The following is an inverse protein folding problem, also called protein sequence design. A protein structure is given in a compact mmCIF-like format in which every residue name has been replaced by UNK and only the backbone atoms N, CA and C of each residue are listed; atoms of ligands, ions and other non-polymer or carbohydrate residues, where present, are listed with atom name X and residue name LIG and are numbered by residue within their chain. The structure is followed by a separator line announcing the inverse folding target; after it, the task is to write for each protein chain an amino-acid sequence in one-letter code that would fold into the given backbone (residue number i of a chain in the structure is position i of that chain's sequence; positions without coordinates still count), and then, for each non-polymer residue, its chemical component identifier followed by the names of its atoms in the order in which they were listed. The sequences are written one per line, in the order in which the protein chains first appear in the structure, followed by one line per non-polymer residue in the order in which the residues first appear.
data_IF_194361139392
#
_entry.id   IF_194361139392
#
_cell.length_a   1.000
_cell.length_b   1.000
_cell.length_c   1.000
_cell.angle_alpha   90.00
_cell.angle_beta   90.00
_cell.angle_gamma   90.00
#
_symmetry.space_group_name_H-M   'P 1'
#
loop_
_entity.id
_entity.type
_entity.pdbx_description
1 polymer ?
#
# COMPACT_ATOMS: atom_id res chain seq x y z
N UNK A 1 112.24 64.91 -7.14
CA UNK A 1 111.50 64.49 -7.40
C UNK A 1 111.26 63.16 -6.62
N UNK A 2 110.37 62.89 -5.69
CA UNK A 2 110.06 61.84 -4.60
C UNK A 2 109.52 60.99 -4.95
N UNK A 3 110.25 59.39 -4.65
CA UNK A 3 109.33 58.69 -5.19
C UNK A 3 108.14 58.21 -5.00
N UNK A 4 106.93 58.14 -5.12
CA UNK A 4 105.56 57.80 -4.19
C UNK A 4 105.02 56.43 -5.56
N UNK A 5 106.29 55.73 -6.29
CA UNK A 5 105.87 54.34 -6.60
C UNK A 5 105.93 53.48 -5.64
N UNK A 6 106.21 53.45 -4.40
CA UNK A 6 105.58 52.30 -3.31
C UNK A 6 104.54 52.45 -2.91
N UNK A 7 104.19 53.61 -2.60
CA UNK A 7 102.48 53.92 -2.04
C UNK A 7 101.59 53.48 -2.67
N UNK A 8 101.60 53.76 -4.24
CA UNK A 8 100.71 53.58 -5.12
C UNK A 8 100.34 51.63 -5.38
N UNK A 9 101.47 51.25 -5.08
CA UNK A 9 101.54 49.94 -5.09
C UNK A 9 100.99 49.41 -3.63
N UNK A 10 100.84 49.64 -2.71
CA UNK A 10 100.22 49.45 -1.67
C UNK A 10 98.99 49.50 -1.02
N UNK A 11 98.58 51.18 -1.91
CA UNK A 11 97.10 51.51 -2.16
C UNK A 11 96.27 50.79 -2.82
N UNK A 12 96.75 49.97 -4.35
CA UNK A 12 96.42 49.16 -5.20
C UNK A 12 96.04 47.76 -4.74
N UNK A 13 96.88 47.20 -3.93
CA UNK A 13 97.17 46.18 -3.18
C UNK A 13 95.87 45.89 -2.32
N UNK A 14 96.16 46.99 -1.29
CA UNK A 14 94.76 46.88 -0.26
C UNK A 14 93.25 47.18 -0.86
N UNK A 15 93.17 48.00 -2.27
CA UNK A 15 91.90 48.07 -2.58
C UNK A 15 91.69 46.85 -3.42
N UNK A 16 92.73 46.17 -3.82
CA UNK A 16 92.49 44.48 -4.31
C UNK A 16 92.24 43.42 -3.36
N UNK A 17 92.48 43.79 -1.89
CA UNK A 17 92.32 43.26 -0.99
C UNK A 17 90.78 43.38 -0.07
N UNK A 18 90.52 44.54 0.30
CA UNK A 18 89.31 45.04 0.11
C UNK A 18 88.29 44.60 -0.92
N UNK A 19 88.73 44.26 -2.01
CA UNK A 19 87.38 43.96 -3.57
C UNK A 19 87.51 42.31 -2.85
N UNK A 20 88.22 41.81 -2.78
CA UNK A 20 88.78 40.29 -2.42
C UNK A 20 87.33 39.99 -1.08
N UNK A 21 87.72 40.79 0.03
CA UNK A 21 87.03 40.48 1.07
C UNK A 21 85.85 40.39 1.07
N UNK A 22 85.20 41.51 0.45
CA UNK A 22 84.14 41.94 0.48
C UNK A 22 82.95 40.04 -1.12
N UNK A 23 84.22 40.34 -1.62
CA UNK A 23 83.30 39.04 -2.72
C UNK A 23 83.28 37.82 -1.67
N UNK A 24 84.71 37.10 -0.97
CA UNK A 24 84.53 36.29 0.14
C UNK A 24 83.23 36.48 0.96
N UNK A 25 83.08 37.80 1.26
CA UNK A 25 81.51 37.53 2.52
C UNK A 25 80.71 38.05 1.50
N UNK A 26 80.18 38.34 0.59
CA UNK A 26 79.00 37.93 0.07
C UNK A 26 78.98 36.34 -0.07
N UNK A 27 80.05 35.41 -0.77
CA UNK A 27 79.97 34.30 -0.97
C UNK A 27 79.82 33.39 0.37
N UNK A 28 80.27 34.07 1.12
CA UNK A 28 80.05 33.23 2.37
C UNK A 28 78.46 33.28 2.69
N UNK A 29 77.76 34.24 2.79
CA UNK A 29 76.69 34.83 2.84
C UNK A 29 75.68 33.52 1.91
N UNK A 30 76.18 33.85 0.69
CA UNK A 30 75.41 32.89 -0.37
C UNK A 30 75.21 31.47 -0.29
N UNK A 31 76.31 30.98 0.47
CA UNK A 31 76.95 29.41 1.17
C UNK A 31 75.80 29.74 2.44
N UNK A 32 75.76 30.39 3.43
CA UNK A 32 74.37 30.01 4.60
C UNK A 32 73.25 30.09 4.29
N UNK A 33 72.91 31.15 2.86
CA UNK A 33 71.08 31.46 2.30
C UNK A 33 71.44 29.59 1.17
N UNK A 34 72.44 29.24 1.25
CA UNK A 34 71.87 27.74 0.39
C UNK A 34 71.79 26.89 1.31
N UNK A 35 72.75 26.67 2.34
CA UNK A 35 72.57 25.97 3.57
C UNK A 35 71.11 25.87 4.46
N UNK A 36 70.33 27.14 4.28
CA UNK A 36 69.60 27.25 5.12
C UNK A 36 67.85 26.76 3.97
N UNK A 37 68.10 26.75 2.32
CA UNK A 37 67.22 26.01 1.58
C UNK A 37 67.97 25.12 1.60
N UNK A 38 68.72 24.63 1.92
CA UNK A 38 69.32 22.60 2.03
C UNK A 38 68.12 22.07 2.93
N UNK A 39 68.47 22.75 3.80
CA UNK A 39 67.54 22.79 5.69
C UNK A 39 66.06 22.74 5.10
N UNK A 40 65.46 23.49 4.95
CA UNK A 40 64.29 23.87 4.32
C UNK A 40 63.70 22.41 3.54
N UNK A 41 64.36 22.34 2.43
CA UNK A 41 64.13 21.20 1.49
C UNK A 41 63.74 19.75 1.94
N UNK A 42 65.49 19.49 2.51
CA UNK A 42 65.41 18.49 3.82
C UNK A 42 64.00 18.14 4.60
N UNK A 43 62.92 18.84 5.04
CA UNK A 43 62.59 19.24 6.30
C UNK A 43 60.78 18.61 5.47
N UNK A 44 61.01 19.25 4.14
CA UNK A 44 59.79 19.12 2.92
C UNK A 44 59.54 17.55 2.58
N UNK A 45 61.03 17.06 2.40
CA UNK A 45 61.25 15.68 1.88
C UNK A 45 60.91 14.86 2.99
N UNK A 46 61.24 15.25 4.01
CA UNK A 46 60.90 14.28 5.35
C UNK A 46 59.21 14.70 5.56
N UNK A 47 58.42 15.74 5.00
CA UNK A 47 57.17 16.02 5.58
C UNK A 47 56.22 14.90 4.70
N UNK A 48 56.85 15.32 2.94
CA UNK A 48 56.00 14.18 2.15
C UNK A 48 56.35 13.17 1.93
N UNK A 49 57.76 12.79 2.25
CA UNK A 49 57.95 11.22 2.89
C UNK A 49 56.64 10.57 4.10
N UNK A 50 56.22 11.32 4.91
CA UNK A 50 55.48 11.11 5.97
C UNK A 50 53.73 10.71 5.24
N UNK A 51 53.67 11.89 4.35
CA UNK A 51 52.69 11.75 4.00
C UNK A 51 52.44 10.55 2.66
N UNK A 52 53.41 10.09 2.25
CA UNK A 52 53.26 9.39 1.26
C UNK A 52 53.23 7.92 1.95
N UNK A 53 53.72 7.77 2.83
CA UNK A 53 53.81 6.26 3.73
C UNK A 53 52.40 6.34 4.63
N UNK A 54 51.45 7.37 4.86
CA UNK A 54 50.13 7.42 5.34
C UNK A 54 49.16 7.55 3.91
N UNK A 55 49.01 7.77 2.97
CA UNK A 55 48.70 7.70 1.49
C UNK A 55 48.92 5.87 1.18
N UNK A 56 50.17 5.15 1.14
CA UNK A 56 50.29 4.23 1.79
C UNK A 56 49.61 3.07 2.10
N UNK A 57 49.67 3.63 3.75
CA UNK A 57 48.80 2.93 4.20
C UNK A 57 47.03 3.11 4.36
N UNK A 58 46.19 3.56 3.94
CA UNK A 58 45.74 4.11 3.45
C UNK A 58 44.86 3.34 2.33
N UNK A 59 45.92 3.35 1.52
CA UNK A 59 45.35 2.26 -0.22
C UNK A 59 45.38 1.08 0.33
N UNK A 60 46.30 0.51 1.30
CA UNK A 60 46.26 -0.89 1.71
C UNK A 60 45.00 -1.37 2.23
N UNK A 61 44.69 -1.09 3.32
CA UNK A 61 43.16 -0.92 3.96
C UNK A 61 41.91 -0.64 3.10
N UNK A 62 42.33 0.25 2.40
CA UNK A 62 41.15 0.27 1.04
C UNK A 62 41.14 -1.08 0.31
N UNK A 63 42.10 -1.04 -0.22
CA UNK A 63 42.39 -2.57 -0.84
C UNK A 63 41.97 -3.94 -0.48
N UNK A 64 41.76 -4.10 1.03
CA UNK A 64 41.36 -4.67 1.90
C UNK A 64 39.60 -4.87 1.97
N UNK A 65 39.72 -3.66 2.31
CA UNK A 65 37.77 -3.21 2.22
C UNK A 65 37.34 -3.68 1.03
N UNK A 66 38.06 -3.51 -0.01
CA UNK A 66 37.09 -3.94 -1.54
C UNK A 66 37.24 -5.13 -1.91
N UNK A 67 38.71 -6.18 -1.21
CA UNK A 67 38.50 -7.41 -1.16
C UNK A 67 37.63 -8.08 -0.67
N UNK A 68 37.43 -7.72 0.94
CA UNK A 68 35.86 -8.36 1.78
C UNK A 68 34.42 -7.98 1.18
N UNK A 69 34.28 -6.44 0.69
CA UNK A 69 33.08 -6.70 -0.55
C UNK A 69 32.97 -7.21 -1.45
N UNK A 70 34.14 -7.90 -2.22
CA UNK A 70 33.80 -8.11 -3.49
C UNK A 70 33.45 -9.74 -2.64
N UNK A 71 33.93 -10.31 -1.44
CA UNK A 71 33.74 -11.72 -1.12
C UNK A 71 32.15 -11.42 -0.95
N UNK A 72 31.82 -10.66 -0.37
CA UNK A 72 30.59 -10.06 0.22
C UNK A 72 29.31 -10.93 -1.36
N UNK A 73 29.56 -9.49 -2.26
CA UNK A 73 29.25 -9.63 -3.47
C UNK A 73 29.02 -11.25 -4.13
N UNK A 74 29.87 -11.64 -3.99
CA UNK A 74 29.98 -12.92 -4.78
C UNK A 74 29.45 -14.09 -3.68
N UNK A 75 28.81 -13.80 -2.72
CA UNK A 75 28.05 -14.70 -1.49
C UNK A 75 26.59 -14.25 -1.60
N UNK A 76 26.29 -12.93 -2.21
CA UNK A 76 25.26 -12.48 -2.56
C UNK A 76 24.82 -12.70 -3.85
N UNK A 77 25.09 -12.69 -4.53
CA UNK A 77 25.30 -13.40 -6.09
C UNK A 77 24.82 -15.15 -6.04
N UNK A 78 25.53 -15.65 -5.49
CA UNK A 78 25.29 -17.02 -5.09
C UNK A 78 23.66 -17.34 -4.36
N UNK A 79 23.42 -16.40 -3.18
CA UNK A 79 21.86 -16.85 -2.99
C UNK A 79 20.52 -16.43 -3.92
N UNK A 80 21.04 -15.45 -5.18
CA UNK A 80 20.20 -14.73 -6.09
C UNK A 80 20.18 -15.79 -6.65
N UNK A 81 20.95 -16.89 -7.28
CA UNK A 81 21.05 -18.08 -8.39
C UNK A 81 20.44 -19.01 -7.39
N UNK A 82 20.42 -18.99 -6.43
CA UNK A 82 19.46 -20.37 -5.29
C UNK A 82 17.90 -19.78 -5.26
N UNK A 83 18.10 -18.79 -5.20
CA UNK A 83 16.73 -18.31 -5.09
C UNK A 83 15.77 -18.21 -6.65
N UNK A 84 16.49 -17.93 -7.57
CA UNK A 84 16.05 -17.87 -8.55
C UNK A 84 15.17 -18.93 -9.26
N UNK A 85 16.70 -20.47 -8.88
CA UNK A 85 16.36 -21.18 -8.81
C UNK A 85 14.70 -22.30 -8.43
N UNK A 86 14.68 -21.89 -7.00
CA UNK A 86 13.58 -22.11 -6.22
C UNK A 86 12.38 -21.15 -7.18
N UNK A 87 12.18 -19.92 -7.23
CA UNK A 87 11.08 -19.34 -8.44
C UNK A 87 10.74 -20.20 -8.94
N UNK A 88 12.05 -20.79 -9.75
CA UNK A 88 11.64 -21.19 -11.23
C UNK A 88 10.69 -22.79 -10.69
N UNK A 89 11.32 -23.51 -9.91
CA UNK A 89 10.23 -24.39 -9.17
C UNK A 89 9.21 -24.29 -8.97
N UNK A 90 8.93 -23.60 -8.12
CA UNK A 90 7.71 -22.80 -8.13
C UNK A 90 6.96 -22.62 -8.84
N UNK A 91 7.55 -21.86 -10.05
CA UNK A 91 6.67 -21.36 -11.14
C UNK A 91 6.19 -22.99 -11.99
N UNK A 92 6.62 -23.59 -11.98
CA UNK A 92 6.67 -24.77 -13.01
C UNK A 92 5.55 -25.68 -12.40
N UNK A 93 5.42 -25.77 -10.59
CA UNK A 93 4.56 -26.58 -9.78
C UNK A 93 3.07 -25.67 -10.15
N UNK A 94 3.37 -24.33 -9.92
CA UNK A 94 1.90 -23.82 -9.97
C UNK A 94 1.45 -24.18 -11.67
N UNK A 95 1.86 -24.00 -12.69
CA UNK A 95 1.68 -24.20 -13.91
C UNK A 95 1.01 -25.75 -13.92
N UNK A 96 1.44 -26.91 -13.40
CA UNK A 96 0.93 -28.41 -12.76
C UNK A 96 -0.36 -27.95 -12.38
N UNK A 97 -0.80 -27.31 -11.11
CA UNK A 97 -1.88 -27.02 -10.66
C UNK A 97 -2.72 -26.43 -11.38
N UNK A 98 -2.46 -25.54 -12.03
CA UNK A 98 -3.00 -24.80 -12.75
C UNK A 98 -3.92 -25.54 -13.67
N UNK A 99 -3.25 -26.30 -14.64
CA UNK A 99 -3.54 -27.31 -15.28
C UNK A 99 -4.62 -28.62 -14.74
N UNK A 100 -4.13 -28.84 -13.41
CA UNK A 100 -4.99 -29.61 -12.55
C UNK A 100 -6.32 -29.15 -12.15
N UNK A 101 -6.21 -27.74 -11.94
CA UNK A 101 -7.56 -26.67 -11.36
C UNK A 101 -8.66 -27.06 -12.55
N UNK A 102 -8.16 -26.70 -13.95
CA UNK A 102 -8.51 -26.67 -15.30
C UNK A 102 -9.52 -28.01 -15.52
N UNK A 103 -8.47 -29.32 -14.99
CA UNK A 103 -9.29 -30.63 -15.28
C UNK A 103 -10.56 -30.81 -14.33
N UNK A 104 -10.33 -30.20 -13.26
CA UNK A 104 -11.37 -30.79 -12.21
C UNK A 104 -12.75 -29.72 -12.50
N UNK A 105 -12.48 -28.43 -13.06
CA UNK A 105 -13.32 -27.61 -13.46
C UNK A 105 -14.30 -28.51 -14.53
N UNK A 106 -13.53 -28.97 -15.33
CA UNK A 106 -14.45 -29.76 -16.65
C UNK A 106 -14.96 -30.36 -15.62
N UNK A 107 -14.21 -31.50 -15.29
CA UNK A 107 -14.91 -32.30 -14.55
C UNK A 107 -16.07 -32.53 -13.53
N UNK A 108 -16.28 -31.46 -12.66
CA UNK A 108 -17.47 -30.32 -11.99
C UNK A 108 -18.65 -30.09 -12.79
N UNK A 109 -18.62 -29.61 -14.27
CA UNK A 109 -19.21 -28.52 -15.13
C UNK A 109 -20.24 -30.10 -15.89
N UNK A 110 -19.13 -31.21 -16.11
CA UNK A 110 -19.90 -32.46 -16.03
C UNK A 110 -20.58 -33.10 -15.50
N UNK A 111 -20.22 -33.68 -13.96
CA UNK A 111 -20.95 -33.89 -13.10
C UNK A 111 -22.45 -32.70 -12.91
N UNK A 112 -22.36 -32.02 -13.11
CA UNK A 112 -23.11 -30.88 -12.83
C UNK A 112 -24.27 -31.38 -13.91
N UNK A 113 -24.05 -31.01 -15.31
CA UNK A 113 -24.62 -31.13 -16.62
C UNK A 113 -25.71 -33.23 -16.04
N UNK A 114 -24.79 -33.78 -15.80
CA UNK A 114 -25.26 -35.58 -15.61
C UNK A 114 -26.53 -35.42 -14.26
N UNK A 115 -26.13 -34.29 -13.50
CA UNK A 115 -27.30 -34.62 -12.53
C UNK A 115 -28.34 -33.48 -12.47
N UNK A 116 -28.01 -32.64 -13.82
CA UNK A 116 -29.13 -31.47 -14.16
C UNK A 116 -29.89 -32.93 -15.13
N UNK A 117 -29.07 -33.39 -15.91
CA UNK A 117 -29.70 -34.84 -16.52
C UNK A 117 -31.18 -35.81 -15.56
N UNK A 118 -30.44 -36.41 -14.67
CA UNK A 118 -30.72 -37.02 -13.65
C UNK A 118 -31.92 -36.46 -12.79
N UNK A 119 -32.05 -35.31 -12.39
CA UNK A 119 -33.35 -34.63 -12.10
C UNK A 119 -34.55 -34.16 -13.17
N UNK A 120 -34.00 -33.98 -14.53
CA UNK A 120 -35.21 -33.85 -15.49
C UNK A 120 -35.61 -35.59 -15.47
N UNK A 121 -34.94 -36.26 -15.57
CA UNK A 121 -35.82 -37.45 -16.30
C UNK A 121 -36.35 -38.16 -14.89
N UNK A 122 -36.34 -37.20 -13.44
CA UNK A 122 -36.91 -37.72 -12.87
C UNK A 122 -38.38 -37.03 -12.61
N UNK A 123 -38.28 -35.64 -13.46
CA UNK A 123 -40.14 -35.10 -13.55
C UNK A 123 -40.81 -35.90 -14.80
N UNK A 124 -40.99 -36.48 -14.50
CA UNK A 124 -42.79 -37.06 -15.30
C UNK A 124 -43.58 -36.20 -14.38
N UNK A 125 -44.15 -35.44 -15.61
CA UNK A 125 -45.03 -34.54 -15.18
C UNK A 125 -44.55 -33.13 -15.03
N UNK A 126 -43.71 -32.39 -15.83
CA UNK A 126 -43.76 -30.44 -16.10
C UNK A 126 -44.25 -29.66 -14.92
N UNK A 127 -43.51 -30.05 -13.73
CA UNK A 127 -44.01 -29.28 -12.64
C UNK A 127 -42.48 -29.42 -11.65
N UNK A 128 -41.84 -28.31 -12.10
CA UNK A 128 -40.59 -27.82 -11.94
C UNK A 128 -40.97 -27.40 -10.39
N UNK A 129 -41.34 -28.52 -9.37
CA UNK A 129 -41.73 -28.30 -7.49
C UNK A 129 -40.06 -27.52 -7.45
N UNK A 130 -40.28 -26.34 -7.19
CA UNK A 130 -38.98 -25.61 -6.47
C UNK A 130 -39.70 -26.15 -5.17
N UNK A 131 -38.89 -27.10 -4.84
CA UNK A 131 -39.42 -27.33 -3.25
C UNK A 131 -38.41 -25.72 -2.49
N UNK A 132 -39.28 -24.67 -1.63
CA UNK A 132 -39.06 -24.18 -1.42
C UNK A 132 -38.24 -24.87 -0.01
N UNK A 133 -37.22 -25.02 -0.03
CA UNK A 133 -36.58 -25.32 1.00
C UNK A 133 -37.08 -24.04 1.75
N UNK A 134 -37.50 -25.16 3.28
CA UNK A 134 -37.79 -23.77 4.34
C UNK A 134 -36.34 -23.53 4.82
N UNK A 135 -36.34 -21.76 4.72
CA UNK A 135 -35.13 -21.56 5.04
C UNK A 135 -35.26 -20.95 6.24
N UNK A 136 -34.23 -21.66 6.96
CA UNK A 136 -34.33 -21.42 8.36
C UNK A 136 -34.18 -20.45 8.74
N UNK A 137 -34.57 -20.17 10.07
CA UNK A 137 -33.69 -18.81 10.41
C UNK A 137 -32.59 -17.97 10.55
N UNK A 138 -31.88 -17.17 9.58
CA UNK A 138 -30.36 -17.20 9.95
C UNK A 138 -30.01 -16.75 10.88
N UNK A 139 -28.62 -17.35 11.22
CA UNK A 139 -27.73 -17.95 12.15
C UNK A 139 -27.78 -16.12 12.97
N UNK A 140 -27.77 -15.47 12.40
CA UNK A 140 -27.31 -13.66 12.60
C UNK A 140 -28.54 -12.56 12.37
N UNK A 141 -28.98 -12.62 13.91
CA UNK A 141 -30.19 -10.86 13.48
C UNK A 141 -29.19 -10.02 13.34
N UNK A 142 -30.02 -9.27 12.56
CA UNK A 142 -29.83 -7.72 12.00
C UNK A 142 -28.72 -7.81 10.84
N UNK A 143 -27.63 -7.21 10.64
CA UNK A 143 -26.77 -7.27 9.86
C UNK A 143 -25.23 -7.82 9.97
N UNK A 144 -24.36 -8.68 9.33
CA UNK A 144 -23.16 -8.52 9.46
C UNK A 144 -21.87 -7.62 9.36
N UNK A 145 -22.08 -6.45 9.21
CA UNK A 145 -21.12 -5.39 9.77
C UNK A 145 -21.06 -5.29 11.11
N UNK A 146 -22.28 -5.96 11.66
CA UNK A 146 -22.08 -6.14 13.20
C UNK A 146 -21.10 -7.24 13.69
N UNK A 147 -19.81 -7.89 12.62
CA UNK A 147 -18.62 -8.75 13.27
C UNK A 147 -18.03 -8.23 14.00
N UNK A 148 -16.97 -8.78 14.97
CA UNK A 148 -16.15 -8.19 15.86
C UNK A 148 -15.42 -7.29 14.55
N UNK A 149 -14.78 -6.15 15.14
CA UNK A 149 -13.51 -5.35 14.62
C UNK A 149 -12.44 -6.28 13.73
N UNK A 150 -12.86 -6.08 12.25
CA UNK A 150 -12.12 -6.79 11.36
C UNK A 150 -10.89 -5.94 10.79
N UNK A 151 -10.94 -5.06 10.42
CA UNK A 151 -10.26 -4.38 9.90
C UNK A 151 -9.14 -3.06 11.37
N UNK A 152 -8.74 -3.13 11.44
CA UNK A 152 -8.18 -2.18 12.78
C UNK A 152 -7.56 -0.48 12.27
N UNK A 153 -7.92 0.53 12.92
CA UNK A 153 -7.20 1.45 12.58
C UNK A 153 -5.67 1.37 12.25
N UNK A 154 -4.81 0.39 12.90
CA UNK A 154 -3.60 0.63 12.98
C UNK A 154 -2.96 -0.75 11.96
N UNK A 155 -3.88 -1.43 10.64
CA UNK A 155 -4.12 -2.09 9.95
C UNK A 155 -3.10 -1.35 8.85
N UNK A 156 -2.60 -1.82 7.91
CA UNK A 156 -1.97 -0.89 6.68
C UNK A 156 -3.11 -0.16 5.84
N UNK A 157 -2.65 0.54 5.28
CA UNK A 157 -3.75 1.56 4.28
C UNK A 157 -2.43 1.98 3.54
N UNK A 158 -2.79 2.05 1.79
CA UNK A 158 -2.42 2.52 0.70
C UNK A 158 -2.94 4.11 0.24
N UNK A 159 -3.07 4.19 1.68
CA UNK A 159 -3.49 6.21 2.11
C UNK A 159 -2.18 6.75 1.41
N UNK A 160 -1.92 7.46 0.54
CA UNK A 160 -0.74 8.39 -0.21
C UNK A 160 -0.82 9.97 0.78
N UNK A 161 -1.78 10.63 -0.18
CA UNK A 161 -1.83 11.87 -0.08
C UNK A 161 -3.29 12.59 -0.19
N UNK A 162 -3.69 13.76 0.24
CA UNK A 162 -4.55 14.21 -0.03
C UNK A 162 -4.89 15.69 -0.35
N UNK A 163 -5.69 16.46 -1.15
CA UNK A 163 -5.14 18.01 -2.00
C UNK A 163 -6.94 18.21 -1.73
N UNK A 164 -7.38 19.13 -0.84
CA UNK A 164 -8.14 20.13 -1.15
C UNK A 164 -8.30 21.05 -2.22
N UNK A 165 -9.86 20.62 -2.48
CA UNK A 165 -10.01 21.64 -4.13
C UNK A 165 -11.02 22.66 -3.58
N UNK A 166 -11.47 22.96 -2.47
CA UNK A 166 -12.07 24.23 -2.48
C UNK A 166 -13.50 23.85 -2.03
N UNK A 167 -14.66 24.63 -1.86
CA UNK A 167 -15.80 24.36 -1.59
C UNK A 167 -16.32 24.30 -2.95
N UNK A 168 -17.19 23.31 -3.22
CA UNK A 168 -17.41 23.17 -4.92
C UNK A 168 -19.12 21.92 -4.74
N UNK A 169 -19.81 22.55 -5.95
CA UNK A 169 -21.46 22.05 -5.83
C UNK A 169 -20.95 20.88 -6.26
N UNK A 170 -21.59 19.81 -5.05
CA UNK A 170 -21.83 18.12 -5.22
C UNK A 170 -23.29 17.56 -5.34
N UNK A 171 -23.04 16.62 -5.93
CA UNK A 171 -24.50 16.33 -5.78
C UNK A 171 -24.51 15.18 -4.75
N UNK A 172 -25.36 15.52 -3.87
CA UNK A 172 -25.48 14.21 -3.13
C UNK A 172 -26.64 13.39 -3.49
N UNK A 173 -26.81 12.43 -2.29
CA UNK A 173 -28.00 11.57 -1.96
C UNK A 173 -28.51 11.61 -1.28
N UNK A 174 -29.86 12.87 -0.72
CA UNK A 174 -30.31 12.78 0.43
C UNK A 174 -31.63 11.96 1.24
N UNK A 175 -31.37 11.22 2.10
CA UNK A 175 -32.03 10.56 2.21
C UNK A 175 -33.36 11.15 3.04
N UNK A 176 -33.03 12.15 3.84
CA UNK A 176 -33.90 12.70 4.37
C UNK A 176 -34.89 13.57 3.25
N UNK A 177 -34.97 13.31 2.56
CA UNK A 177 -35.32 14.16 1.18
C UNK A 177 -35.73 13.02 0.02
N UNK A 178 -35.16 12.06 0.13
CA UNK A 178 -34.98 10.63 -0.72
C UNK A 178 -34.54 11.23 -2.19
N UNK A 179 -33.84 12.31 -2.65
CA UNK A 179 -33.28 12.45 -3.53
C UNK A 179 -32.29 12.64 -3.92
N UNK A 180 -31.44 13.11 -5.17
CA UNK A 180 -30.05 13.85 -5.21
C UNK A 180 -30.42 15.73 -5.46
N UNK A 181 -29.47 16.26 -4.46
CA UNK A 181 -29.75 17.15 -4.29
C UNK A 181 -27.89 18.15 -4.19
N UNK A 182 -28.12 18.98 -5.19
CA UNK A 182 -27.04 19.50 -5.27
C UNK A 182 -26.47 20.62 -4.01
N UNK A 183 -25.70 20.07 -2.91
CA UNK A 183 -24.76 20.83 -1.91
C UNK A 183 -23.32 21.67 -2.51
N UNK A 184 -23.33 22.34 -1.63
CA UNK A 184 -21.69 23.40 -1.56
C UNK A 184 -20.84 22.30 -0.35
N UNK A 185 -19.97 21.91 -0.87
CA UNK A 185 -19.22 20.94 -0.45
C UNK A 185 -17.81 21.22 0.01
N UNK A 186 -17.06 20.87 1.44
CA UNK A 186 -15.65 20.81 1.26
C UNK A 186 -15.05 19.76 0.71
N UNK A 187 -14.64 19.52 -0.51
CA UNK A 187 -14.20 18.76 -1.65
C UNK A 187 -12.34 18.41 -1.26
N UNK A 188 -12.14 17.16 -1.17
CA UNK A 188 -10.58 16.47 -0.70
C UNK A 188 -10.58 15.56 -1.66
N UNK A 189 -9.80 15.68 -2.91
CA UNK A 189 -8.86 14.86 -3.29
C UNK A 189 -8.20 13.71 -2.92
N UNK A 190 -8.51 12.44 -2.33
CA UNK A 190 -7.67 11.84 -1.71
C UNK A 190 -7.09 10.85 -2.94
N UNK A 191 -5.62 10.45 -2.55
CA UNK A 191 -5.16 9.62 -3.44
C UNK A 191 -4.29 8.41 -2.81
N UNK A 192 -4.26 7.42 -3.56
CA UNK A 192 -3.57 5.83 -2.96
C UNK A 192 -2.77 5.61 -3.70
N UNK A 193 -1.89 5.02 -3.50
CA UNK A 193 0.01 4.24 -3.59
C UNK A 193 -0.49 3.80 -4.73
N UNK A 194 -1.46 2.68 -4.89
CA UNK A 194 -1.82 1.85 -5.99
C UNK A 194 -2.52 2.36 -7.19
N UNK A 195 -2.75 3.48 -7.42
CA UNK A 195 -3.12 4.88 -8.45
C UNK A 195 -4.81 5.00 -8.35
N UNK A 196 -5.66 4.71 -7.54
CA UNK A 196 -6.86 5.17 -7.42
C UNK A 196 -6.97 6.39 -6.58
N UNK A 197 -7.75 7.09 -6.76
CA UNK A 197 -8.41 8.36 -6.20
C UNK A 197 -9.61 8.15 -5.87
N UNK A 198 -10.57 8.87 -4.85
CA UNK A 198 -11.73 9.23 -4.54
C UNK A 198 -11.61 10.65 -3.72
N UNK A 199 -12.59 11.13 -4.31
CA UNK A 199 -13.06 12.41 -3.75
C UNK A 199 -13.68 12.39 -2.38
N UNK A 200 -13.59 12.85 -0.96
CA UNK A 200 -13.93 13.02 -0.23
C UNK A 200 -14.91 14.58 -0.35
N UNK A 201 -16.32 14.43 -0.46
CA UNK A 201 -16.82 15.67 -0.39
C UNK A 201 -17.85 15.78 0.73
N UNK A 202 -17.62 17.15 1.81
CA UNK A 202 -18.07 17.12 3.10
C UNK A 202 -19.02 18.57 2.61
N UNK A 203 -20.46 18.35 3.23
CA UNK A 203 -21.10 18.99 3.24
C UNK A 203 -20.59 20.42 4.13
N UNK A 204 -20.81 21.75 2.89
CA UNK A 204 -20.50 23.05 4.13
C UNK A 204 -21.13 23.41 4.72
N UNK A 205 -22.13 23.10 5.33
CA UNK A 205 -22.60 23.20 7.01
C UNK A 205 -21.70 23.04 8.15
N UNK A 206 -20.60 21.96 7.45
CA UNK A 206 -19.14 21.74 8.49
C UNK A 206 -18.14 22.85 7.88
N UNK A 207 -17.72 22.79 9.09
CA UNK A 207 -16.50 24.25 8.26
C UNK A 207 -15.29 23.35 8.02
N UNK A 208 -14.65 24.23 7.49
CA UNK A 208 -13.46 23.54 6.84
C UNK A 208 -12.50 22.83 7.56
N UNK A 209 -12.68 23.28 8.92
CA UNK A 209 -11.89 22.19 10.27
C UNK A 209 -12.51 20.86 10.62
N UNK A 210 -13.43 20.84 10.83
CA UNK A 210 -14.57 19.93 11.15
C UNK A 210 -14.21 18.56 9.54
N UNK A 211 -14.60 19.65 8.11
CA UNK A 211 -13.97 18.37 7.31
C UNK A 211 -12.96 17.97 7.33
N UNK A 212 -11.81 18.78 7.59
CA UNK A 212 -10.50 18.54 7.64
C UNK A 212 -10.16 17.07 8.27
N UNK A 213 -10.57 17.34 10.08
CA UNK A 213 -10.72 16.12 10.64
C UNK A 213 -11.76 14.62 10.25
N UNK A 214 -12.60 15.05 9.53
CA UNK A 214 -13.53 14.07 8.98
C UNK A 214 -12.53 13.15 7.91
N UNK A 215 -11.93 13.87 7.15
CA UNK A 215 -10.92 13.56 5.89
C UNK A 215 -9.72 12.77 6.15
N UNK A 216 -8.84 13.36 7.77
CA UNK A 216 -8.29 12.96 7.93
C UNK A 216 -8.77 11.22 8.67
N UNK A 217 -9.45 11.12 9.10
CA UNK A 217 -10.23 9.96 10.24
C UNK A 217 -10.31 9.13 9.01
N UNK A 218 -11.18 9.37 8.36
CA UNK A 218 -11.53 8.65 6.96
C UNK A 218 -11.02 7.97 5.74
N UNK A 219 -10.00 8.91 5.13
CA UNK A 219 -8.93 8.16 3.88
C UNK A 219 -8.39 7.23 4.23
N UNK A 220 -7.47 7.08 5.65
CA UNK A 220 -6.67 6.15 5.92
C UNK A 220 -7.19 4.94 5.80
N UNK A 221 -8.95 4.84 6.35
CA UNK A 221 -9.81 3.59 6.95
C UNK A 221 -9.78 3.37 5.40
N UNK A 222 -10.20 3.87 4.16
CA UNK A 222 -10.24 3.96 3.04
C UNK A 222 -9.36 3.07 2.02
N UNK A 223 -8.29 3.90 2.72
CA UNK A 223 -6.76 3.22 2.24
C UNK A 223 -6.82 1.77 2.64
N UNK A 224 -7.55 1.00 3.67
CA UNK A 224 -6.89 -0.21 3.97
C UNK A 224 -8.43 -1.27 3.44
N UNK A 225 -9.19 -0.70 2.78
CA UNK A 225 -10.14 -1.42 1.76
C UNK A 225 -9.26 -2.26 0.79
N UNK A 226 -9.57 -3.31 0.20
CA UNK A 226 -9.13 -3.75 -1.03
C UNK A 226 -9.21 -3.09 -2.20
N UNK A 227 -8.40 -3.08 -3.46
CA UNK A 227 -8.42 -2.22 -4.10
C UNK A 227 -9.69 -2.34 -5.15
N UNK A 228 -10.22 -3.99 -4.97
CA UNK A 228 -11.22 -4.43 -5.71
C UNK A 228 -12.50 -3.10 -4.94
N UNK A 229 -12.57 -3.20 -3.72
CA UNK A 229 -13.82 -2.61 -3.58
C UNK A 229 -13.95 -1.07 -3.89
N UNK A 230 -12.65 -0.39 -3.54
CA UNK A 230 -12.30 1.23 -4.27
C UNK A 230 -12.34 1.69 -5.54
N UNK A 231 -12.26 0.40 -6.28
CA UNK A 231 -12.13 0.69 -7.94
C UNK A 231 -13.26 1.45 -8.75
N UNK A 232 -14.42 1.57 -7.67
CA UNK A 232 -15.94 2.11 -8.92
C UNK A 232 -16.52 3.41 -7.81
N UNK A 233 -15.66 3.76 -6.34
CA UNK A 233 -16.23 4.57 -6.02
C UNK A 233 -15.56 5.80 -6.23
N UNK A 234 -16.48 7.11 -6.50
CA UNK A 234 -16.30 8.37 -6.90
C UNK A 234 -15.66 8.99 -5.94
N UNK A 235 -16.72 8.97 -4.77
CA UNK A 235 -16.94 10.07 -3.92
C UNK A 235 -17.07 9.17 -2.74
N UNK A 236 -17.15 9.83 -1.10
CA UNK A 236 -17.49 9.74 0.13
C UNK A 236 -17.93 10.97 0.56
N UNK A 237 -19.07 10.64 0.79
CA UNK A 237 -20.56 11.90 0.77
C UNK A 237 -20.67 12.02 2.78
N UNK A 238 -20.37 13.19 2.82
CA UNK A 238 -21.07 13.55 4.59
C UNK A 238 -21.64 14.49 4.79
N UNK A 239 -22.82 14.08 5.47
CA UNK A 239 -24.16 14.87 5.65
C UNK A 239 -24.15 14.93 7.08
N UNK A 240 -24.78 15.70 7.30
CA UNK A 240 -25.81 16.05 9.26
C UNK A 240 -26.62 15.37 9.03
N UNK A 241 -27.48 14.37 10.23
CA UNK A 241 -28.30 13.91 10.14
C UNK A 241 -28.20 12.11 10.35
N UNK A 242 -29.15 11.64 11.39
CA UNK A 242 -29.64 10.42 11.71
C UNK A 242 -29.46 9.46 10.80
N UNK A 243 -30.05 9.61 9.62
CA UNK A 243 -30.09 8.35 8.80
C UNK A 243 -28.64 7.35 8.48
N UNK A 244 -29.18 6.08 7.85
CA UNK A 244 -28.19 5.37 7.54
C UNK A 244 -27.11 5.30 6.50
N UNK A 245 -26.08 5.08 6.39
CA UNK A 245 -25.29 4.69 5.32
C UNK A 245 -25.89 4.40 4.54
N UNK A 246 -25.25 4.87 3.38
CA UNK A 246 -25.86 4.14 1.36
C UNK A 246 -25.15 4.51 0.39
N UNK A 247 -24.93 3.39 -0.07
CA UNK A 247 -23.90 3.62 -1.59
C UNK A 247 -25.09 3.27 -2.35
N UNK A 248 -25.08 4.56 -3.87
CA UNK A 248 -25.97 4.94 -4.33
C UNK A 248 -25.32 4.72 -5.86
N UNK A 249 -25.27 4.19 -7.01
CA UNK A 249 -24.77 4.09 -8.04
C UNK A 249 -25.28 4.18 -9.13
N UNK A 250 -25.06 4.77 -10.62
CA UNK A 250 -26.12 4.90 -11.84
C UNK A 250 -25.48 3.70 -12.30
N UNK A 251 -25.87 3.29 -13.34
CA UNK A 251 -25.99 1.60 -14.25
C UNK A 251 -24.61 2.03 -15.00
N UNK A 252 -23.90 3.11 -15.08
CA UNK A 252 -22.34 2.93 -15.84
C UNK A 252 -21.59 3.57 -14.96
N UNK A 253 -21.51 3.17 -13.73
CA UNK A 253 -20.64 4.23 -12.75
C UNK A 253 -20.44 5.27 -12.66
N UNK A 254 -20.48 6.20 -13.52
CA UNK A 254 -19.94 7.12 -13.68
C UNK A 254 -20.21 8.61 -12.46
N UNK A 255 -21.67 7.70 -11.50
CA UNK A 255 -21.84 8.07 -9.99
C UNK A 255 -22.08 6.88 -9.08
N UNK A 256 -20.91 6.66 -8.46
CA UNK A 256 -21.03 5.82 -7.68
C UNK A 256 -20.49 6.06 -6.30
N UNK A 257 -21.33 6.55 -5.51
CA UNK A 257 -21.05 7.53 -4.27
C UNK A 257 -21.72 6.57 -2.59
N UNK A 258 -20.47 6.71 -1.79
CA UNK A 258 -20.88 6.36 -0.42
C UNK A 258 -21.26 7.48 0.15
N UNK A 259 -22.74 7.41 0.71
CA UNK A 259 -23.01 8.73 1.45
C UNK A 259 -23.82 8.12 3.11
N UNK A 260 -22.70 8.88 3.86
CA UNK A 260 -22.80 8.73 5.75
C UNK A 260 -23.26 10.08 6.01
N UNK A 261 -24.36 9.44 6.88
CA UNK A 261 -25.29 10.95 8.14
C UNK A 261 -24.03 10.61 9.20
N UNK A 262 -23.53 11.69 9.48
CA UNK A 262 -22.52 12.10 10.71
C UNK A 262 -23.11 11.60 12.08
N UNK A 263 -24.20 12.20 12.21
CA UNK A 263 -24.99 11.62 13.54
C UNK A 263 -25.19 10.68 13.81
N UNK A 264 -25.74 9.48 12.87
CA UNK A 264 -25.81 8.53 13.04
C UNK A 264 -24.55 7.84 12.93
N UNK A 265 -23.83 8.00 12.19
CA UNK A 265 -22.38 7.43 12.18
C UNK A 265 -21.47 7.18 13.46
N UNK A 266 -21.47 8.54 14.31
CA UNK A 266 -21.15 8.79 15.84
C UNK A 266 -21.92 7.94 16.39
N UNK A 267 -22.97 7.95 16.50
CA UNK A 267 -23.75 7.32 17.35
C UNK A 267 -24.04 5.86 17.34
N UNK A 268 -23.13 5.24 15.81
CA UNK A 268 -23.25 3.45 15.93
C UNK A 268 -21.78 3.70 16.52
N UNK A 269 -20.35 4.34 16.80
CA UNK A 269 -18.87 4.16 17.00
C UNK A 269 -19.36 4.42 18.80
N UNK A 270 -19.92 5.50 19.14
CA UNK A 270 -20.34 5.60 20.24
C UNK A 270 -20.98 4.54 21.16
N UNK A 271 -21.97 4.05 20.42
CA UNK A 271 -22.56 3.17 21.67
C UNK A 271 -22.20 1.34 21.57
N UNK A 272 -21.25 1.19 21.07
CA UNK A 272 -20.59 -0.26 20.90
C UNK A 272 -19.60 -0.34 21.59
N UNK A 273 -19.33 -1.29 22.94
CA UNK A 273 -18.11 -1.47 23.79
C UNK A 273 -17.49 -2.24 23.20
N UNK A 274 -17.47 -2.78 21.96
CA UNK A 274 -16.10 -3.76 21.63
C UNK A 274 -15.73 -3.31 20.16
N UNK A 275 -15.63 -2.00 19.89
CA UNK A 275 -14.89 -1.47 18.91
C UNK A 275 -15.60 -0.27 17.82
N UNK A 276 -14.82 0.10 17.23
CA UNK A 276 -15.49 1.17 16.20
C UNK A 276 -15.55 0.30 15.19
N UNK A 277 -16.06 -0.38 14.25
CA UNK A 277 -17.18 -1.19 12.98
C UNK A 277 -17.28 -0.13 11.86
N UNK A 278 -16.41 1.04 11.99
CA UNK A 278 -16.67 1.84 10.74
C UNK A 278 -15.92 1.37 9.37
N UNK A 279 -14.97 0.37 9.56
CA UNK A 279 -14.34 0.29 8.63
C UNK A 279 -15.11 -1.39 8.04
N UNK A 280 -16.07 -2.01 8.59
CA UNK A 280 -16.65 -3.06 8.18
C UNK A 280 -17.78 -2.37 7.67
N UNK A 281 -18.35 -1.26 7.73
CA UNK A 281 -19.07 -0.04 6.88
C UNK A 281 -19.04 -0.07 6.16
N UNK A 282 -17.79 0.74 5.82
CA UNK A 282 -17.18 0.86 5.06
C UNK A 282 -17.07 -0.46 3.51
N UNK A 283 -16.68 -1.52 4.12
CA UNK A 283 -16.86 -2.39 3.24
C UNK A 283 -18.10 -3.16 2.67
N UNK A 284 -19.20 -2.68 4.02
CA UNK A 284 -20.84 -3.38 3.34
C UNK A 284 -20.71 -2.30 1.94
N UNK A 285 -20.48 -0.85 2.29
CA UNK A 285 -21.24 -0.14 0.89
C UNK A 285 -20.11 0.08 -0.10
N UNK A 286 -18.90 -0.34 0.70
CA UNK A 286 -18.30 -0.25 -0.93
C UNK A 286 -18.28 -1.86 -1.71
N UNK A 287 -19.37 -2.63 -1.40
CA UNK A 287 -19.16 -3.04 -1.74
C UNK A 287 -20.59 -3.52 -3.18
N UNK A 288 -21.75 -3.00 -2.63
CA UNK A 288 -22.66 -2.78 -3.68
C UNK A 288 -21.80 -1.61 -4.70
N UNK A 289 -21.28 -0.89 -4.99
CA UNK A 289 -20.45 -0.32 -5.80
C UNK A 289 -19.64 -1.07 -6.80
N UNK A 290 -18.62 -1.93 -5.98
CA UNK A 290 -18.14 -2.53 -6.67
C UNK A 290 -17.69 -3.78 -6.90
N UNK A 291 -18.76 -4.65 -6.16
CA UNK A 291 -18.87 -6.17 -5.93
C UNK A 291 -20.17 -6.41 -6.78
N UNK A 292 -21.53 -5.92 -6.63
CA UNK A 292 -22.87 -6.01 -6.63
C UNK A 292 -22.67 -5.77 -8.48
N UNK A 293 -22.23 -4.49 -8.56
CA UNK A 293 -22.66 -4.69 -10.37
C UNK A 293 -21.86 -5.97 -11.51
N UNK A 294 -21.55 -6.86 -10.83
CA UNK A 294 -20.37 -7.84 -11.22
C UNK A 294 -21.24 -9.43 -11.18
N UNK A 295 -21.76 -9.07 -9.82
CA UNK A 295 -21.90 -10.55 -9.53
C UNK A 295 -23.78 -10.07 -9.45
N UNK A 296 -24.64 -9.65 -8.97
CA UNK A 296 -26.01 -9.29 -9.03
C UNK A 296 -26.51 -9.89 -10.25
N UNK A 297 -27.42 -10.92 -10.33
CA UNK A 297 -27.95 -11.43 -11.22
C UNK A 297 -27.61 -13.03 -11.77
N UNK A 298 -26.17 -12.76 -11.70
CA UNK A 298 -25.23 -13.66 -12.12
C UNK A 298 -25.62 -14.97 -12.31
N UNK A 299 -25.44 -15.81 -12.82
CA UNK A 299 -26.15 -17.59 -12.32
C UNK A 299 -25.07 -18.17 -11.65
N UNK A 300 -23.67 -17.76 -11.84
CA UNK A 300 -23.10 -18.51 -10.61
C UNK A 300 -23.12 -18.52 -9.09
N UNK A 301 -24.11 -16.80 -8.80
CA UNK A 301 -23.93 -16.31 -7.86
C UNK A 301 -25.46 -17.47 -7.57
N UNK A 302 -26.73 -17.02 -8.29
CA UNK A 302 -27.64 -17.83 -8.23
C UNK A 302 -27.48 -19.08 -7.95
N UNK A 303 -26.77 -19.96 -8.31
CA UNK A 303 -26.40 -21.22 -8.00
C UNK A 303 -25.76 -21.54 -6.42
N UNK A 304 -24.84 -20.40 -6.31
CA UNK A 304 -24.03 -20.84 -5.19
C UNK A 304 -25.39 -20.59 -4.05
N UNK A 305 -25.93 -19.23 -3.84
CA UNK A 305 -27.20 -18.62 -2.84
C UNK A 305 -28.27 -20.12 -3.06
N UNK A 306 -28.52 -20.39 -4.14
CA UNK A 306 -29.04 -21.89 -3.89
C UNK A 306 -28.84 -23.32 -3.26
N UNK A 307 -27.79 -23.65 -4.01
CA UNK A 307 -26.78 -24.44 -3.12
C UNK A 307 -26.27 -24.54 -1.65
N UNK A 308 -26.01 -23.14 -1.33
CA UNK A 308 -25.95 -22.71 0.55
C UNK A 308 -27.42 -23.08 1.04
N UNK A 309 -28.79 -22.48 0.58
CA UNK A 309 -29.59 -23.11 1.00
C UNK A 309 -30.83 -21.89 2.10
N UNK A 310 -30.12 -20.78 2.66
CA UNK A 310 -29.80 -19.92 3.61
C UNK A 310 -29.20 -18.87 3.43
N UNK A 311 -29.72 -17.92 4.25
CA UNK A 311 -28.91 -16.25 4.50
C UNK A 311 -28.01 -16.26 5.63
N UNK A 312 -27.01 -15.80 5.64
CA UNK A 312 -26.25 -14.87 7.25
C UNK A 312 -27.00 -14.55 7.56
N UNK A 313 -27.63 -13.24 7.26
CA UNK A 313 -28.53 -12.59 8.15
C UNK A 313 -29.77 -12.58 7.88
N UNK A 314 -30.62 -11.68 9.00
CA UNK A 314 -31.80 -11.54 8.63
C UNK A 314 -32.16 -10.37 7.77
N UNK A 315 -31.06 -9.59 7.70
CA UNK A 315 -31.32 -8.76 6.95
C UNK A 315 -30.71 -8.79 5.30
N UNK A 316 -30.36 -9.73 5.55
CA UNK A 316 -30.08 -10.44 3.86
C UNK A 316 -30.84 -11.14 3.75
N UNK A 317 -32.10 -11.63 4.04
CA UNK A 317 -32.81 -12.28 4.49
C UNK A 317 -34.50 -11.94 3.30
N UNK A 318 -33.97 -10.84 4.53
CA UNK A 318 -35.56 -9.93 4.00
C UNK A 318 -34.94 -8.81 3.16
N UNK A 319 -33.69 -8.29 2.33
CA UNK A 319 -33.40 -7.77 1.48
C UNK A 319 -32.49 -8.60 0.44
N UNK A 320 -32.55 -9.77 -0.24
CA UNK A 320 -32.10 -10.52 -0.83
C UNK A 320 -30.95 -10.20 -1.83
N UNK A 321 -32.16 -9.42 -2.90
CA UNK A 321 -31.66 -8.74 -3.85
C UNK A 321 -30.43 -7.62 -3.82
N UNK A 322 -30.45 -6.91 -2.56
CA UNK A 322 -29.78 -5.49 -2.31
C UNK A 322 -28.66 -5.93 -1.34
N UNK A 323 -28.99 -6.91 -0.40
CA UNK A 323 -28.16 -6.64 0.85
C UNK A 323 -27.53 -7.78 1.03
N UNK A 324 -28.22 -9.52 0.04
CA UNK A 324 -26.79 -10.88 0.44
C UNK A 324 -25.47 -10.80 0.09
N UNK A 325 -25.46 -9.96 -0.98
CA UNK A 325 -23.93 -10.01 -1.64
C UNK A 325 -22.86 -8.42 -0.46
N UNK A 326 -23.37 -8.34 -0.07
CA UNK A 326 -22.39 -7.33 0.53
C UNK A 326 -22.33 -7.61 2.31
N UNK A 327 -23.29 -8.48 2.81
CA UNK A 327 -23.29 -9.15 3.87
C UNK A 327 -22.47 -10.42 3.94
N UNK A 328 -22.90 -11.12 2.68
CA UNK A 328 -21.92 -12.13 2.38
C UNK A 328 -20.52 -12.27 2.34
N UNK A 329 -20.12 -11.12 1.51
CA UNK A 329 -18.75 -9.90 1.28
C UNK A 329 -17.89 -10.36 2.12
N UNK A 330 -18.47 -9.48 3.61
CA UNK A 330 -17.88 -9.04 4.57
C UNK A 330 -17.57 -10.52 5.52
N UNK A 331 -18.37 -11.39 5.38
CA UNK A 331 -18.47 -12.41 5.99
C UNK A 331 -16.79 -13.33 5.10
N UNK A 332 -16.93 -13.34 4.07
CA UNK A 332 -15.66 -14.11 3.31
C UNK A 332 -14.58 -13.11 3.51
N UNK A 333 -14.30 -11.68 3.70
CA UNK A 333 -13.17 -11.26 3.93
C UNK A 333 -12.75 -11.58 5.31
N UNK A 334 -13.69 -11.39 6.46
CA UNK A 334 -13.68 -12.23 7.87
C UNK A 334 -13.08 -13.51 7.86
N UNK A 335 -13.26 -14.58 7.18
CA UNK A 335 -12.79 -15.94 7.30
C UNK A 335 -11.89 -15.96 6.61
N UNK A 336 -11.51 -15.63 5.08
CA UNK A 336 -10.59 -15.70 4.28
C UNK A 336 -9.00 -14.70 5.12
N UNK A 337 -9.14 -13.78 5.25
CA UNK A 337 -8.34 -12.96 5.20
C UNK A 337 -7.81 -12.68 6.51
N UNK A 338 -9.01 -12.97 7.82
CA UNK A 338 -8.81 -12.34 9.12
C UNK A 338 -8.98 -13.62 9.96
N UNK A 339 -9.30 -14.89 9.75
CA UNK A 339 -9.78 -16.06 10.20
C UNK A 339 -9.05 -15.69 11.87
N UNK A 340 -8.00 -15.53 12.01
CA UNK A 340 -7.19 -14.92 13.50
C UNK A 340 -8.39 -14.13 14.55
N UNK A 341 -9.03 -13.19 13.83
CA UNK A 341 -9.97 -11.54 14.11
C UNK A 341 -11.40 -12.60 14.41
N UNK A 342 -11.65 -13.59 14.74
CA UNK A 342 -12.88 -14.39 14.31
C UNK A 342 -12.97 -15.48 15.44
N UNK A 343 -14.31 -15.84 15.84
CA UNK A 343 -13.99 -17.18 16.73
C UNK A 343 -14.02 -18.05 16.04
N UNK A 344 -13.35 -19.32 16.18
CA UNK A 344 -13.47 -20.82 15.68
C UNK A 344 -15.24 -21.00 15.29
N UNK A 345 -15.99 -20.21 16.08
CA UNK A 345 -17.76 -21.10 16.38
C UNK A 345 -17.98 -19.90 15.20
N UNK A 346 -17.77 -18.91 15.20
CA UNK A 346 -18.18 -17.69 13.94
C UNK A 346 -17.99 -18.49 12.85
N UNK A 347 -16.61 -18.87 12.50
CA UNK A 347 -16.45 -19.07 11.27
C UNK A 347 -16.86 -20.55 11.06
N UNK A 348 -17.07 -21.08 11.74
CA UNK A 348 -17.53 -22.73 11.36
C UNK A 348 -18.99 -22.18 11.04
N UNK A 349 -19.69 -21.48 11.51
CA UNK A 349 -21.57 -21.21 11.18
C UNK A 349 -21.05 -20.47 10.08
N UNK A 350 -20.67 -19.52 9.68
CA UNK A 350 -20.55 -18.86 8.46
C UNK A 350 -20.37 -19.71 7.54
N UNK A 351 -19.03 -20.48 7.95
CA UNK A 351 -18.65 -21.66 6.75
C UNK A 351 -19.83 -22.62 6.47
N UNK A 352 -20.88 -22.83 7.68
CA UNK A 352 -22.03 -23.24 7.21
C UNK A 352 -23.25 -23.27 6.29
N UNK A 353 -23.05 -21.50 6.36
CA UNK A 353 -24.15 -21.56 5.44
C UNK A 353 -24.02 -20.62 4.17
N UNK A 354 -22.36 -20.40 3.70
CA UNK A 354 -22.32 -19.57 2.52
C UNK A 354 -20.88 -20.26 2.28
N UNK A 355 -20.95 -21.72 2.52
CA UNK A 355 -19.92 -22.05 1.52
C UNK A 355 -18.87 -21.78 -0.36
N UNK A 356 -20.73 -21.80 -0.23
CA UNK A 356 -21.15 -22.10 -2.12
C UNK A 356 -20.81 -20.54 -2.73
N UNK A 357 -21.24 -19.43 -2.02
CA UNK A 357 -21.11 -18.32 -2.15
C UNK A 357 -19.65 -17.94 -1.89
N UNK A 358 -19.05 -18.31 -1.04
CA UNK A 358 -17.41 -17.78 -1.17
C UNK A 358 -16.52 -18.79 -2.16
N UNK A 359 -16.44 -19.63 -2.47
CA UNK A 359 -15.90 -20.16 -3.77
C UNK A 359 -16.30 -19.23 -4.80
N UNK A 360 -17.54 -18.96 -5.20
CA UNK A 360 -17.94 -18.26 -6.61
C UNK A 360 -17.15 -17.03 -6.18
N UNK A 361 -17.30 -16.27 -4.98
CA UNK A 361 -16.25 -15.03 -5.17
C UNK A 361 -14.92 -15.41 -4.91
N UNK A 362 -14.21 -16.87 -4.72
CA UNK A 362 -12.73 -17.45 -5.14
C UNK A 362 -12.34 -17.48 -6.92
N UNK A 363 -14.01 -17.54 -7.27
CA UNK A 363 -13.75 -17.53 -8.71
C UNK A 363 -13.65 -16.45 -9.73
N UNK A 364 -13.59 -15.35 -8.93
CA UNK A 364 -13.53 -13.72 -9.73
C UNK A 364 -12.23 -12.99 -9.65
N UNK A 365 -11.48 -13.96 -9.06
CA UNK A 365 -9.83 -13.17 -9.18
C UNK A 365 -9.97 -11.61 -8.47
N UNK A 366 -10.58 -11.02 -7.40
CA UNK A 366 -10.92 -10.21 -6.93
C UNK A 366 -9.30 -9.34 -6.35
N UNK A 367 -8.87 -8.38 -6.34
CA UNK A 367 -7.55 -7.62 -6.18
C UNK A 367 -7.94 -7.47 -4.58
N UNK A 368 -7.37 -8.47 -3.70
CA UNK A 368 -7.90 -8.36 -2.65
C UNK A 368 -6.40 -8.41 -1.39
N UNK A 369 -4.96 -7.95 -2.15
CA UNK A 369 -4.17 -8.39 -1.64
C UNK A 369 -3.25 -7.54 -0.64
N UNK A 370 -4.00 -6.41 -0.67
CA UNK A 370 -3.90 -5.50 0.71
C UNK A 370 -4.48 -6.37 2.08
N UNK A 371 -5.31 -7.07 2.27
CA UNK A 371 -5.73 -8.29 3.62
C UNK A 371 -4.36 -9.64 3.82
N UNK A 372 -3.19 -9.80 2.35
CA UNK A 372 -2.31 -10.41 2.35
C UNK A 372 -1.89 -10.49 2.84
#
# INVERSE_FOLDING_TARGET
MKNYKPLLLIFFIIINSCSKEDEINQLNQTILDLQSNISKLNSQINDYSFQINQLTYQNNFLSSQIENLNNQLNGFQGQIEYYLNQIQLLSDENLILDSENNNLTVQLSELQDQLYLIQAQGAEDGVYIFNQIEISDPPFSGTMWDLPDLIKSSDYTVYSSSTYQGILDRMFYDKSIPDFITYPAHVYQVIFGDGLSVDFEIYSEFTQEEALIMKQKYAPLMGQLGKELRKNINSIEFLKGEFVASAQRNEDLSYANITFHTDWLNNIVETRPDGDRTEELFIHEATHLSIDPYVYGQRGWNDAVYLDGNYLSTYAKENPESEDIAETFQAYIAVKYFPERITSSLRDTILSICLNRFKYFDSLNLDLSIYE
#
